data_IF_212557884142
#
_entry.id   IF_212557884142
#
_cell.length_a   1.000
_cell.length_b   1.000
_cell.length_c   1.000
_cell.angle_alpha   90.00
_cell.angle_beta   90.00
_cell.angle_gamma   90.00
#
_symmetry.space_group_name_H-M   'P 1'
#
loop_
_entity.id
_entity.type
_entity.pdbx_description
1 polymer ?
#
# COMPACT_ATOMS: atom_id res chain seq x y z
N UNK A 1 -30.01 0.57 -10.80
CA UNK A 1 -30.65 -0.81 -11.00
C UNK A 1 -29.72 -1.55 -12.41
N UNK A 2 -29.80 -2.31 -12.76
CA UNK A 2 -29.08 -3.45 -13.68
C UNK A 2 -30.13 -3.45 -14.59
N UNK A 3 -29.42 -2.61 -15.77
CA UNK A 3 -30.56 -2.50 -17.07
C UNK A 3 -29.53 -2.46 -18.53
N UNK A 4 -30.05 -2.91 -19.57
CA UNK A 4 -29.55 -3.10 -20.32
C UNK A 4 -28.30 -2.71 -20.76
N UNK A 5 -27.99 -0.84 -21.18
CA UNK A 5 -27.32 -0.19 -21.11
C UNK A 5 -26.10 -0.54 -20.10
N UNK A 6 -26.36 -0.55 -18.28
CA UNK A 6 -25.42 -0.89 -17.33
C UNK A 6 -24.78 -2.23 -17.83
N UNK A 7 -25.49 -3.37 -18.60
CA UNK A 7 -24.49 -4.90 -18.85
C UNK A 7 -23.52 -4.34 -20.76
N UNK A 8 -24.26 -3.51 -20.99
CA UNK A 8 -23.91 -3.53 -22.46
C UNK A 8 -22.26 -2.68 -22.56
N UNK A 9 -22.66 -1.61 -22.03
CA UNK A 9 -21.18 -0.31 -21.46
C UNK A 9 -20.59 -0.94 -20.49
N UNK A 10 -20.64 -2.24 -19.69
CA UNK A 10 -19.85 -2.95 -18.73
C UNK A 10 -19.64 -2.31 -17.73
N UNK A 11 -20.51 -1.19 -17.12
CA UNK A 11 -20.43 -0.52 -16.01
C UNK A 11 -20.70 -0.77 -14.46
N UNK A 12 -21.05 -2.38 -15.01
CA UNK A 12 -21.16 -3.51 -13.74
C UNK A 12 -19.44 -3.70 -13.21
N UNK A 13 -18.64 -3.33 -13.99
CA UNK A 13 -17.61 -3.90 -13.63
C UNK A 13 -16.45 -3.00 -13.50
N UNK A 14 -15.16 -3.48 -12.51
CA UNK A 14 -14.69 -2.49 -11.73
C UNK A 14 -13.88 -1.46 -13.02
N UNK A 15 -14.32 -0.78 -13.24
CA UNK A 15 -13.55 0.74 -14.14
C UNK A 15 -12.36 1.50 -13.40
N UNK A 16 -11.21 0.89 -13.76
CA UNK A 16 -10.08 1.81 -14.04
C UNK A 16 -10.12 2.91 -14.82
N UNK A 17 -10.38 3.80 -14.73
CA UNK A 17 -10.18 5.10 -16.17
C UNK A 17 -8.49 5.89 -15.55
N UNK A 18 -8.19 6.16 -16.63
CA UNK A 18 -6.84 7.31 -16.08
C UNK A 18 -6.08 6.43 -15.04
N UNK A 19 -5.37 5.52 -15.25
CA UNK A 19 -4.56 4.46 -14.36
C UNK A 19 -3.57 5.23 -14.60
N UNK A 20 -2.77 6.50 -15.13
CA UNK A 20 -1.27 6.94 -14.77
C UNK A 20 -1.76 8.37 -13.97
N UNK A 21 -2.76 8.72 -14.41
CA UNK A 21 -3.18 9.84 -12.88
C UNK A 21 -3.37 9.14 -11.90
N UNK A 22 -4.19 7.99 -11.37
CA UNK A 22 -3.97 7.78 -10.29
C UNK A 22 -3.17 6.83 -9.89
N UNK A 23 -1.93 6.66 -10.65
CA UNK A 23 -0.78 6.49 -10.00
C UNK A 23 0.15 7.49 -9.71
N UNK A 24 -0.43 8.59 -9.96
CA UNK A 24 0.87 9.64 -9.76
C UNK A 24 0.72 10.07 -8.65
N UNK A 25 -0.89 10.17 -7.75
CA UNK A 25 -2.25 11.05 -6.89
C UNK A 25 -1.72 9.68 -5.95
N UNK A 26 -1.73 8.46 -6.20
CA UNK A 26 -1.49 7.50 -5.26
C UNK A 26 0.18 7.62 -4.93
N UNK A 27 0.84 7.69 -5.39
CA UNK A 27 2.05 7.60 -4.61
C UNK A 27 2.46 9.01 -3.96
N UNK A 28 1.85 10.01 -4.58
CA UNK A 28 1.56 11.18 -3.44
C UNK A 28 1.59 10.79 -1.98
N UNK A 29 0.07 10.61 -2.60
CA UNK A 29 -1.14 10.93 -1.18
C UNK A 29 -0.12 9.79 0.13
N UNK A 30 0.45 8.65 -0.67
CA UNK A 30 0.55 7.38 0.38
C UNK A 30 2.31 8.32 1.01
N UNK A 31 2.82 9.16 0.19
CA UNK A 31 3.89 9.55 0.81
C UNK A 31 3.69 10.80 1.93
N UNK A 32 3.02 11.13 1.66
CA UNK A 32 2.59 12.16 2.28
C UNK A 32 1.63 12.23 3.92
N UNK A 33 1.09 10.63 3.71
CA UNK A 33 0.61 10.06 4.75
C UNK A 33 1.65 9.26 5.94
N UNK A 34 2.31 8.37 5.09
CA UNK A 34 3.41 7.96 5.81
C UNK A 34 4.30 9.25 6.33
N UNK A 35 4.86 10.11 5.92
CA UNK A 35 5.56 11.34 6.41
C UNK A 35 4.86 12.21 7.88
N UNK A 36 3.47 12.28 7.37
CA UNK A 36 2.21 12.75 8.61
C UNK A 36 2.32 11.88 9.86
N UNK A 37 2.14 10.45 9.25
CA UNK A 37 2.60 9.39 10.62
C UNK A 37 3.54 9.12 11.25
N UNK A 38 4.56 9.72 10.76
CA UNK A 38 6.29 9.27 11.30
C UNK A 38 6.51 10.83 12.07
N UNK A 39 6.14 11.82 11.65
CA UNK A 39 5.95 13.00 11.94
C UNK A 39 5.26 13.11 13.30
N UNK A 40 4.20 12.77 13.12
CA UNK A 40 2.87 12.43 14.53
C UNK A 40 3.60 11.31 15.59
N UNK A 41 4.48 10.51 15.50
CA UNK A 41 5.78 9.88 16.14
C UNK A 41 6.68 10.49 16.78
N UNK A 42 7.42 11.12 15.91
CA UNK A 42 8.70 11.91 16.07
C UNK A 42 9.43 10.84 15.68
N UNK A 43 9.23 9.62 14.63
CA UNK A 43 10.26 9.02 13.81
C UNK A 43 10.30 9.23 12.53
N UNK A 44 12.01 9.26 12.07
CA UNK A 44 12.38 9.62 10.58
C UNK A 44 11.54 7.65 10.13
N UNK A 45 12.11 7.63 8.39
CA UNK A 45 12.09 6.63 7.59
C UNK A 45 13.11 5.69 8.21
N UNK A 46 14.17 6.25 8.43
CA UNK A 46 15.04 5.33 9.14
C UNK A 46 14.85 4.25 10.55
N UNK A 47 14.29 4.73 11.08
CA UNK A 47 13.65 4.21 12.29
C UNK A 47 12.57 2.87 12.13
N UNK A 48 12.12 2.56 11.10
CA UNK A 48 11.32 2.10 10.60
C UNK A 48 11.84 0.32 9.98
N UNK A 49 11.54 -0.80 10.65
CA UNK A 49 12.02 -1.61 10.35
C UNK A 49 11.56 -2.11 9.35
N UNK A 50 10.41 -2.28 9.16
CA UNK A 50 9.84 -3.09 7.33
C UNK A 50 8.67 -1.58 7.21
N UNK A 51 8.08 -1.97 5.76
CA UNK A 51 7.45 -1.34 5.10
C UNK A 51 6.51 -2.39 4.73
N UNK A 52 5.32 -1.92 5.20
CA UNK A 52 4.20 -3.12 4.54
C UNK A 52 3.16 -2.16 3.73
N UNK A 53 3.00 -1.80 2.17
CA UNK A 53 2.48 -1.37 1.59
C UNK A 53 1.20 -2.14 0.66
N UNK A 54 0.01 -1.36 0.66
CA UNK A 54 -0.85 -1.61 -0.31
C UNK A 54 -0.32 -2.61 -1.86
N UNK A 55 -0.60 -3.91 -1.85
CA UNK A 55 -0.13 -4.53 -3.18
C UNK A 55 -0.63 -4.10 -4.11
N UNK A 56 -0.68 -2.81 -4.60
CA UNK A 56 -1.63 -2.23 -6.07
C UNK A 56 -0.85 -2.87 -7.59
N UNK A 57 0.09 -2.38 -7.15
CA UNK A 57 1.39 -2.58 -8.35
C UNK A 57 2.67 -2.29 -7.86
N UNK A 58 3.93 -2.89 -8.94
CA UNK A 58 5.34 -3.40 -8.28
C UNK A 58 5.76 -1.47 -8.67
N UNK A 59 5.41 -1.12 -9.80
CA UNK A 59 5.47 0.44 -9.68
C UNK A 59 5.53 1.61 -8.77
N UNK A 60 4.07 1.08 -8.14
CA UNK A 60 3.55 1.75 -7.23
C UNK A 60 4.54 1.63 -5.67
N UNK A 61 4.50 0.64 -5.27
CA UNK A 61 5.41 0.65 -4.14
C UNK A 61 6.68 0.88 -3.78
N UNK A 62 7.22 0.27 -5.43
CA UNK A 62 8.75 0.95 -5.50
C UNK A 62 9.14 2.14 -5.88
N UNK A 63 7.67 3.16 -6.32
CA UNK A 63 8.12 4.41 -6.41
C UNK A 63 8.13 4.95 -4.71
N UNK A 64 7.08 4.45 -4.08
CA UNK A 64 6.63 5.03 -2.45
C UNK A 64 8.02 4.75 -1.55
N UNK A 65 8.65 3.47 -2.04
CA UNK A 65 9.67 2.97 -0.96
C UNK A 65 10.66 3.64 -1.51
N UNK A 66 11.17 3.92 -2.78
CA UNK A 66 12.81 4.71 -3.28
C UNK A 66 12.15 6.47 -2.58
N UNK A 67 10.96 6.86 -2.53
CA UNK A 67 10.86 8.37 -1.93
C UNK A 67 11.26 8.62 -0.71
N UNK A 68 10.63 7.26 0.25
CA UNK A 68 11.31 7.30 2.18
C UNK A 68 12.20 7.31 2.15
N UNK A 69 12.87 6.77 0.82
CA UNK A 69 14.46 5.65 1.44
C UNK A 69 14.56 4.59 2.02
N UNK A 70 13.65 4.06 1.69
CA UNK A 70 13.43 2.23 1.99
C UNK A 70 14.53 1.44 1.14
N UNK A 71 15.14 0.41 1.86
CA UNK A 71 16.08 -0.73 1.06
C UNK A 71 14.66 -1.33 0.59
N UNK A 72 15.35 -2.15 -0.78
CA UNK A 72 14.00 -2.83 -1.25
C UNK A 72 13.91 -4.07 0.03
N UNK A 73 14.94 -4.76 0.60
CA UNK A 73 14.74 -5.70 1.30
C UNK A 73 13.64 -5.41 2.82
N UNK A 74 13.67 -4.12 3.12
CA UNK A 74 12.53 -3.82 4.01
C UNK A 74 11.67 -3.67 3.64
N UNK A 75 10.85 -3.69 2.25
CA UNK A 75 9.57 -3.70 1.98
C UNK A 75 9.06 -4.96 1.68
N UNK A 76 7.63 -5.60 2.20
CA UNK A 76 6.91 -6.79 2.12
C UNK A 76 6.18 -6.58 1.38
N UNK A 77 6.69 -7.83 0.13
CA UNK A 77 6.73 -7.70 -1.26
C UNK A 77 5.83 -9.35 -0.98
N UNK A 78 4.45 -9.65 -1.95
CA UNK A 78 4.07 -10.57 -2.63
C UNK A 78 2.89 -10.56 -3.83
N UNK A 79 2.84 -9.30 -4.18
CA UNK A 79 2.07 -8.65 -5.04
C UNK A 79 2.51 -10.29 -6.60
N UNK A 80 3.37 -10.60 -6.46
CA UNK A 80 3.80 -11.64 -7.65
C UNK A 80 3.36 -12.72 -7.22
N UNK A 81 2.91 -13.42 -6.01
CA UNK A 81 2.59 -14.12 -6.18
C UNK A 81 0.52 -14.29 -5.88
N UNK A 82 0.01 -13.15 -5.61
CA UNK A 82 -1.18 -12.64 -5.28
C UNK A 82 -2.17 -11.65 -6.10
N UNK A 83 -1.49 -11.13 -6.87
CA UNK A 83 -1.81 -9.29 -7.60
C UNK A 83 -2.25 -8.79 -6.45
N UNK A 84 -3.54 -7.72 -6.84
CA UNK A 84 -3.99 -6.72 -5.89
C UNK A 84 -5.19 -7.26 -5.48
N UNK A 85 -5.25 -7.64 -4.28
CA UNK A 85 -6.21 -8.05 -3.15
C UNK A 85 -6.77 -6.85 -2.43
N UNK A 86 -6.92 -6.06 -2.71
CA UNK A 86 -7.94 -4.75 -1.96
C UNK A 86 -7.24 -4.78 -1.19
N UNK A 87 -8.70 -4.47 -0.13
CA UNK A 87 -8.19 -4.51 1.30
C UNK A 87 -7.71 -5.53 2.18
N UNK A 88 -7.50 -6.31 1.37
CA UNK A 88 -7.03 -7.89 2.20
C UNK A 88 -5.40 -7.56 1.87
N UNK A 89 -4.24 -6.44 1.07
CA UNK A 89 -3.81 -7.10 0.49
C UNK A 89 -2.21 -6.78 2.11
N UNK A 90 -2.48 -5.40 2.69
CA UNK A 90 -1.59 -5.63 3.99
C UNK A 90 -1.30 -6.85 5.13
N UNK A 91 -2.69 -7.07 5.39
CA UNK A 91 -2.99 -8.11 6.22
C UNK A 91 -2.33 -9.40 5.71
N UNK A 92 -2.59 -9.50 4.77
CA UNK A 92 -2.23 -10.79 4.19
C UNK A 92 -0.67 -10.83 3.80
N UNK A 93 -0.06 -9.44 3.21
CA UNK A 93 1.09 -9.41 2.95
C UNK A 93 2.19 -9.32 4.79
N UNK A 94 1.56 -8.97 5.84
CA UNK A 94 1.54 -9.07 6.99
C UNK A 94 1.89 -10.54 7.28
N UNK A 95 0.70 -11.18 7.89
CA UNK A 95 0.41 -12.70 8.00
C UNK A 95 1.88 -13.59 7.04
N UNK A 96 1.88 -13.49 6.49
CA UNK A 96 3.40 -13.97 5.69
C UNK A 96 4.72 -13.64 6.23
N UNK A 97 4.72 -12.32 6.04
CA UNK A 97 6.36 -11.76 6.55
C UNK A 97 6.06 -12.11 8.41
N UNK A 98 4.89 -12.21 9.49
CA UNK A 98 5.17 -12.64 10.85
C UNK A 98 5.83 -14.22 10.62
N UNK A 99 5.17 -14.96 9.66
CA UNK A 99 5.12 -16.51 9.48
C UNK A 99 6.22 -16.68 9.17
N UNK A 100 7.17 -15.73 8.20
CA UNK A 100 8.83 -15.63 7.98
C UNK A 100 9.43 -15.46 8.77
N UNK A 101 9.37 -15.13 10.01
CA UNK A 101 9.86 -14.55 10.87
C UNK A 101 10.61 -13.45 10.66
N UNK A 102 10.54 -12.71 9.78
CA UNK A 102 10.70 -10.97 9.28
C UNK A 102 9.84 -10.01 9.72
N UNK A 103 9.03 -10.61 10.77
CA UNK A 103 8.20 -9.15 11.75
C UNK A 103 8.53 -10.00 13.27
N UNK A 104 9.06 -9.54 14.14
CA UNK A 104 9.46 -9.74 15.61
C UNK A 104 8.97 -9.15 15.96
N UNK A 105 8.32 -9.57 17.40
CA UNK A 105 8.24 -8.41 18.86
C UNK A 105 9.15 -7.45 18.85
N UNK A 106 8.83 -5.83 19.26
CA UNK A 106 9.57 -5.22 18.95
C UNK A 106 10.21 -3.99 17.67
N UNK A 107 9.69 -4.54 16.87
CA UNK A 107 9.61 -4.32 15.47
C UNK A 107 8.57 -3.13 15.21
N UNK A 108 9.30 -1.61 14.73
CA UNK A 108 8.40 -0.78 14.11
C UNK A 108 7.82 -1.12 12.21
N UNK A 109 6.89 -1.05 12.38
CA UNK A 109 6.16 -1.38 10.68
C UNK A 109 5.36 -0.16 10.27
N UNK A 110 5.42 0.02 9.14
CA UNK A 110 4.60 1.09 8.62
C UNK A 110 4.07 0.80 7.56
N UNK A 111 2.80 1.21 7.26
CA UNK A 111 2.02 0.75 6.52
C UNK A 111 1.66 1.61 5.73
N UNK A 112 1.03 1.57 4.19
CA UNK A 112 0.52 2.53 3.33
C UNK A 112 -0.50 2.04 2.48
N UNK A 113 -1.71 2.09 2.40
CA UNK A 113 -2.75 2.23 1.45
C UNK A 113 -3.11 3.48 0.36
N UNK A 114 -3.72 3.06 -0.39
CA UNK A 114 -4.59 3.94 -1.02
C UNK A 114 -5.51 3.10 -2.13
N UNK A 115 -6.43 3.77 -2.41
CA UNK A 115 -7.92 2.70 -3.25
C UNK A 115 -9.05 3.64 -3.47
N UNK A 116 -9.78 3.56 -4.44
CA UNK A 116 -11.20 4.10 -4.85
C UNK A 116 -11.97 5.17 -3.79
N UNK A 117 -12.10 6.28 -4.11
CA UNK A 117 -12.77 7.58 -3.55
C UNK A 117 -11.87 8.33 -3.94
N UNK A 118 -10.97 9.02 -4.05
CA UNK A 118 -9.68 8.84 -3.58
C UNK A 118 -9.95 8.96 -2.26
N UNK A 119 -9.08 7.61 -1.89
CA UNK A 119 -8.56 7.09 -0.20
C UNK A 119 -7.30 6.52 -0.01
N UNK A 120 -6.63 7.16 1.22
CA UNK A 120 -5.32 7.15 1.05
C UNK A 120 -5.41 7.38 2.87
N UNK A 121 -4.11 6.28 3.71
CA UNK A 121 -3.74 6.03 4.66
C UNK A 121 -2.13 5.25 5.04
N UNK A 122 -1.87 5.77 6.19
CA UNK A 122 -1.07 4.78 6.66
C UNK A 122 -1.02 4.80 8.13
N UNK A 123 -0.23 3.90 8.59
CA UNK A 123 -0.36 3.44 9.74
C UNK A 123 0.94 2.83 10.89
N UNK A 124 1.44 3.49 11.58
CA UNK A 124 2.67 3.31 12.30
C UNK A 124 2.20 2.46 13.38
N UNK A 125 3.09 0.81 13.33
CA UNK A 125 2.47 0.04 14.40
C UNK A 125 3.77 -0.47 15.45
N UNK A 126 4.32 -0.50 16.08
CA UNK A 126 5.39 -1.16 17.34
C UNK A 126 4.31 -2.41 17.49
N UNK A 127 4.88 -3.71 16.67
CA UNK A 127 4.73 -4.93 16.27
C UNK A 127 5.36 -6.21 18.08
#
# INVERSE_FOLDING_TARGET
PQSERVLREGLHLIQMRSGNEVFRLAVRAMEDACITALKANGLEPSDIDLLVPHQANLRIIRALASRLAFPEENVVLNIERYGNTSAASIPLALDEAVRAGRVQPGMTLLMAAFGAGLTWGSAVITW
#
